data_IF_389791670545
#
_entry.id   IF_389791670545
#
_cell.length_a   1.000
_cell.length_b   1.000
_cell.length_c   1.000
_cell.angle_alpha   90.00
_cell.angle_beta   90.00
_cell.angle_gamma   90.00
#
_symmetry.space_group_name_H-M   'P 1'
#
loop_
_entity.id
_entity.type
_entity.pdbx_description
1 polymer ?
#
# COMPACT_ATOMS: atom_id res chain seq x y z
N UNK A 1 -12.16 5.73 0.78
CA UNK A 1 -11.67 5.07 1.61
C UNK A 1 -10.91 5.22 2.86
N UNK A 2 -11.42 5.72 3.94
CA UNK A 2 -10.12 6.14 4.69
C UNK A 2 -9.67 5.80 5.48
N UNK A 3 -9.90 3.99 5.62
CA UNK A 3 -9.23 3.43 6.64
C UNK A 3 -7.88 2.85 5.62
N UNK A 4 -7.86 2.58 4.41
CA UNK A 4 -6.86 1.85 3.36
C UNK A 4 -6.00 3.60 3.50
N UNK A 5 -6.05 4.65 3.28
CA UNK A 5 -5.74 5.87 3.32
C UNK A 5 -4.59 5.90 4.53
N UNK A 6 -5.34 5.91 5.56
CA UNK A 6 -4.82 5.75 6.86
C UNK A 6 -3.26 4.85 7.19
N UNK A 7 -3.66 3.79 6.32
CA UNK A 7 -2.57 2.59 6.71
C UNK A 7 -1.51 2.90 5.84
N UNK A 8 -1.99 3.23 3.99
CA UNK A 8 -0.81 3.59 3.50
C UNK A 8 -0.14 4.82 4.27
N UNK A 9 -0.59 5.77 4.88
CA UNK A 9 0.26 6.96 5.48
C UNK A 9 1.29 6.49 6.48
N UNK A 10 0.61 5.35 7.29
CA UNK A 10 1.22 4.66 8.64
C UNK A 10 2.21 4.13 8.58
N UNK A 11 2.29 3.05 7.16
CA UNK A 11 3.17 1.89 6.64
C UNK A 11 4.39 3.29 5.87
N UNK A 12 4.01 3.79 4.90
CA UNK A 12 4.57 4.78 4.09
C UNK A 12 5.22 5.81 4.32
N UNK A 13 4.37 6.68 5.16
CA UNK A 13 4.78 7.78 5.74
C UNK A 13 4.56 8.88 4.18
N UNK A 14 3.50 8.67 3.79
CA UNK A 14 2.76 9.41 2.56
C UNK A 14 1.96 10.33 2.78
N UNK A 15 2.06 11.61 2.14
CA UNK A 15 0.80 12.68 2.51
C UNK A 15 -0.29 12.17 2.32
N UNK A 16 -1.63 12.65 2.77
CA UNK A 16 -3.19 12.93 2.68
C UNK A 16 -3.09 12.62 1.53
N UNK A 17 -2.77 13.64 0.79
CA UNK A 17 -3.46 13.25 -0.71
C UNK A 17 -2.83 12.42 -1.63
N UNK A 18 -1.31 11.82 -1.81
CA UNK A 18 -0.69 10.49 -2.48
C UNK A 18 -1.17 9.60 -1.69
N UNK A 19 -1.34 9.16 -0.45
CA UNK A 19 -2.22 8.30 0.44
C UNK A 19 -3.74 8.35 -0.24
N UNK A 20 -4.48 9.18 -0.39
CA UNK A 20 -5.76 9.40 -1.22
C UNK A 20 -5.85 8.64 -2.44
N UNK A 21 -4.59 9.35 -3.60
CA UNK A 21 -4.23 8.59 -4.86
C UNK A 21 -4.30 7.03 -5.08
N UNK A 22 -3.21 6.88 -3.97
CA UNK A 22 -3.39 5.49 -4.32
C UNK A 22 -4.24 4.46 -3.50
N UNK A 23 -4.92 4.87 -2.92
CA UNK A 23 -6.10 4.46 -2.35
C UNK A 23 -7.38 4.48 -3.85
N UNK A 24 -7.88 5.52 -4.01
CA UNK A 24 -8.39 5.61 -5.42
C UNK A 24 -8.21 4.61 -6.07
N UNK A 25 -6.79 5.03 -6.94
CA UNK A 25 -6.63 3.82 -7.83
C UNK A 25 -6.46 1.97 -6.98
N UNK A 26 -6.30 2.08 -5.92
CA UNK A 26 -6.99 0.71 -5.61
C UNK A 26 -8.71 -0.05 -5.61
N UNK A 27 -9.20 1.54 -5.47
CA UNK A 27 -10.90 1.32 -5.46
C UNK A 27 -11.41 1.00 -6.69
N UNK A 28 -10.74 1.92 -7.68
CA UNK A 28 -10.97 2.14 -9.14
C UNK A 28 -10.79 0.82 -10.18
N UNK A 29 -9.11 0.44 -9.90
CA UNK A 29 -8.69 -0.36 -10.43
C UNK A 29 -8.46 -1.96 -10.30
N UNK A 30 -8.65 -2.05 -8.87
CA UNK A 30 -8.19 -3.13 -8.31
C UNK A 30 -7.12 -3.69 -7.85
N UNK A 31 -5.98 -2.91 -7.95
CA UNK A 31 -4.66 -2.65 -7.87
C UNK A 31 -4.11 -1.50 -7.72
N UNK A 32 -3.23 -1.21 -6.61
CA UNK A 32 -1.84 0.20 -7.30
C UNK A 32 -0.20 -0.64 -6.67
N UNK A 33 0.57 0.07 -7.24
CA UNK A 33 1.84 -0.16 -6.66
C UNK A 33 2.48 1.11 -5.65
N UNK A 34 1.82 0.41 -4.49
CA UNK A 34 2.44 1.43 -2.68
C UNK A 34 4.08 1.75 -2.90
N UNK A 35 4.48 0.83 -3.28
CA UNK A 35 6.27 1.35 -2.76
C UNK A 35 6.97 -0.08 -4.15
N UNK A 36 8.01 0.69 -4.27
CA UNK A 36 9.13 -0.18 -5.01
C UNK A 36 10.62 -0.19 -4.91
N UNK A 37 11.00 -1.06 -4.02
CA UNK A 37 11.87 -1.54 -2.97
C UNK A 37 12.44 -3.04 -3.43
N UNK A 38 14.00 -3.05 -2.41
CA UNK A 38 14.31 -4.10 -2.50
C UNK A 38 13.12 -5.50 -1.52
N UNK A 39 13.63 -6.62 -2.02
CA UNK A 39 12.84 -7.77 -1.91
C UNK A 39 12.30 -7.90 -0.54
N UNK A 40 13.44 -8.15 -0.04
CA UNK A 40 13.45 -8.28 1.59
C UNK A 40 12.34 -7.44 2.39
N UNK A 41 12.52 -5.80 1.93
CA UNK A 41 11.61 -4.76 2.49
C UNK A 41 10.39 -4.97 2.22
N UNK A 42 10.25 -5.66 0.74
CA UNK A 42 9.08 -5.67 0.15
C UNK A 42 8.04 -7.05 0.69
N UNK A 43 8.93 -8.13 1.61
CA UNK A 43 8.64 -8.97 1.86
C UNK A 43 8.05 -8.50 3.32
N UNK A 44 8.61 -7.35 3.92
CA UNK A 44 7.85 -7.04 5.21
C UNK A 44 7.03 -6.09 5.28
N UNK A 45 7.04 -5.08 4.14
CA UNK A 45 5.51 -4.30 3.82
C UNK A 45 4.13 -4.76 3.26
N UNK A 46 4.34 -6.51 2.70
CA UNK A 46 3.28 -7.23 2.73
C UNK A 46 2.57 -7.90 4.02
N UNK A 47 3.84 -8.34 4.70
CA UNK A 47 3.07 -9.09 6.28
C UNK A 47 2.22 -7.88 7.26
N UNK A 48 3.24 -6.81 6.96
CA UNK A 48 2.47 -5.13 7.83
C UNK A 48 0.60 -4.73 7.21
N UNK A 49 0.94 -5.21 5.89
CA UNK A 49 -0.21 -4.67 5.27
C UNK A 49 -1.21 -6.01 5.45
N UNK A 50 -0.85 -7.13 5.37
CA UNK A 50 -1.65 -8.37 5.79
C UNK A 50 -2.26 -8.10 7.22
N UNK A 51 -1.16 -7.54 8.27
CA UNK A 51 -1.71 -7.26 9.59
C UNK A 51 -2.58 -6.11 9.70
N UNK A 52 -2.29 -5.55 8.98
CA UNK A 52 -3.92 -3.94 9.11
C UNK A 52 -5.02 -4.73 7.93
N UNK A 53 -5.28 -6.28 7.37
CA UNK A 53 -6.46 -6.71 6.70
C UNK A 53 -6.37 -6.33 5.21
N UNK A 54 -5.58 -5.31 5.12
CA UNK A 54 -5.20 -5.16 3.87
C UNK A 54 -4.53 -6.53 2.71
N UNK A 55 -4.78 -6.89 1.25
CA UNK A 55 -4.62 -8.36 0.53
C UNK A 55 -3.39 -7.00 -0.29
N UNK A 56 -2.37 -7.86 0.12
CA UNK A 56 -0.94 -7.28 -0.90
C UNK A 56 -0.52 -8.36 -1.21
N UNK A 57 0.08 -8.05 -2.21
CA UNK A 57 0.82 -8.97 -3.45
C UNK A 57 2.65 -8.59 -3.81
N UNK A 58 3.53 -8.85 -4.05
CA UNK A 58 4.70 -8.58 -4.38
C UNK A 58 4.60 -8.89 -5.89
N UNK A 59 5.29 -8.20 -6.42
CA UNK A 59 5.64 -8.36 -8.45
C UNK A 59 6.90 -7.69 -8.62
N UNK A 60 7.57 -8.83 -9.76
CA UNK A 60 9.33 -7.85 -10.26
C UNK A 60 8.55 -7.32 -11.26
N UNK A 61 9.01 -6.03 -11.11
CA UNK A 61 9.36 -5.11 -12.13
C UNK A 61 11.06 -4.87 -12.73
#
# INVERSE_FOLDING_TARGET
MDYVTFVIQKLFGYSLEKATKLMLEVHNLGKSVVATVPREKAEYFVGRLHGFGLQATLEQV
#
